data_IF_270529082652
#
_entry.id   IF_270529082652
#
_cell.length_a   1.000
_cell.length_b   1.000
_cell.length_c   1.000
_cell.angle_alpha   90.00
_cell.angle_beta   90.00
_cell.angle_gamma   90.00
#
_symmetry.space_group_name_H-M   'P 1'
#
loop_
_entity.id
_entity.type
_entity.pdbx_description
1 polymer ?
#
# COMPACT_ATOMS: atom_id res chain seq x y z
N UNK A 1 -1.91 11.36 -24.18
CA UNK A 1 -2.58 11.37 -25.15
C UNK A 1 -2.62 12.64 -25.94
N UNK A 2 -3.12 12.36 -26.74
CA UNK A 2 -2.62 13.60 -28.11
C UNK A 2 -4.14 15.36 -27.75
N UNK A 3 -4.74 15.13 -26.76
CA UNK A 3 -5.23 16.37 -25.93
C UNK A 3 -4.96 17.09 -24.30
N UNK A 4 -3.60 16.77 -24.46
CA UNK A 4 -3.24 17.45 -22.85
C UNK A 4 -3.36 19.19 -22.93
N UNK A 5 -3.67 19.39 -23.98
CA UNK A 5 -3.47 20.95 -24.55
C UNK A 5 -5.26 21.53 -24.07
N UNK A 6 -5.67 20.47 -24.09
CA UNK A 6 -7.46 21.22 -22.73
C UNK A 6 -7.56 20.64 -21.52
N UNK A 7 -6.73 19.91 -21.51
CA UNK A 7 -6.29 20.02 -20.47
C UNK A 7 -5.40 21.39 -19.17
N UNK A 8 -4.56 21.99 -19.68
CA UNK A 8 -3.89 23.41 -19.95
C UNK A 8 -4.57 23.92 -19.27
N UNK A 9 -6.06 24.42 -19.70
CA UNK A 9 -7.17 25.31 -20.30
C UNK A 9 -7.94 25.34 -19.05
N UNK A 10 -8.12 24.45 -18.46
CA UNK A 10 -8.95 24.21 -17.12
C UNK A 10 -8.19 24.76 -15.56
N UNK A 11 -8.37 25.81 -15.20
CA UNK A 11 -8.06 26.13 -13.74
C UNK A 11 -8.05 25.20 -12.57
N UNK A 12 -7.64 23.65 -12.66
CA UNK A 12 -7.65 22.88 -11.68
C UNK A 12 -6.31 22.57 -11.86
N UNK A 13 -5.66 22.71 -10.33
CA UNK A 13 -4.33 22.11 -10.04
C UNK A 13 -4.23 20.69 -10.04
N UNK A 14 -2.93 20.51 -11.02
CA UNK A 14 -2.81 19.23 -10.91
C UNK A 14 -2.28 18.19 -10.03
N UNK A 15 -2.46 18.64 -8.84
CA UNK A 15 -2.03 17.95 -7.68
C UNK A 15 -3.73 17.16 -7.29
N UNK A 16 -4.96 18.27 -7.61
CA UNK A 16 -6.28 17.30 -7.44
C UNK A 16 -6.42 15.81 -8.56
N UNK A 17 -5.85 16.47 -9.75
CA UNK A 17 -5.56 15.27 -10.71
C UNK A 17 -5.18 13.75 -9.87
N UNK A 18 -4.11 13.96 -9.52
CA UNK A 18 -3.56 13.15 -8.91
C UNK A 18 -4.21 12.52 -7.43
N UNK A 19 -4.80 13.14 -6.97
CA UNK A 19 -5.31 12.72 -5.85
C UNK A 19 -6.44 11.84 -6.01
N UNK A 20 -7.54 12.35 -7.02
CA UNK A 20 -8.68 12.11 -7.63
C UNK A 20 -7.93 10.85 -8.03
N UNK A 21 -7.07 10.59 -9.22
CA UNK A 21 -6.50 9.10 -9.42
C UNK A 21 -6.40 8.30 -8.40
N UNK A 22 -5.92 8.49 -7.56
CA UNK A 22 -5.31 8.07 -5.69
C UNK A 22 -6.65 7.28 -5.35
N UNK A 23 -7.81 8.21 -5.40
CA UNK A 23 -8.95 8.02 -4.43
C UNK A 23 -9.52 6.95 -5.37
N UNK A 24 -9.99 7.20 -6.60
CA UNK A 24 -10.86 5.72 -7.47
C UNK A 24 -9.67 4.62 -7.60
N UNK A 25 -8.35 4.78 -7.33
CA UNK A 25 -7.72 3.47 -7.93
C UNK A 25 -7.97 2.56 -6.14
N UNK A 26 -7.66 3.18 -5.22
CA UNK A 26 -7.81 3.12 -3.65
C UNK A 26 -9.17 2.99 -3.10
N UNK A 27 -10.21 3.36 -3.88
CA UNK A 27 -11.60 3.08 -3.28
C UNK A 27 -11.71 1.92 -3.66
N UNK A 28 -11.83 1.82 -5.51
CA UNK A 28 -12.12 0.62 -6.05
C UNK A 28 -11.33 -0.47 -5.71
N UNK A 29 -10.32 -0.61 -5.15
CA UNK A 29 -9.40 -1.98 -4.48
C UNK A 29 -10.38 -2.05 -3.45
N UNK A 30 -10.11 -1.08 -2.15
CA UNK A 30 -10.79 -1.30 -0.82
C UNK A 30 -12.00 -2.17 -0.70
N UNK A 31 -12.68 -1.73 -1.27
CA UNK A 31 -14.49 -2.09 -1.30
C UNK A 31 -14.31 -3.58 -1.36
N UNK A 32 -13.72 -4.17 -2.43
CA UNK A 32 -13.96 -5.54 -2.69
C UNK A 32 -13.07 -6.44 -1.92
N UNK A 33 -11.53 -5.53 -1.06
CA UNK A 33 -10.88 -5.91 -0.61
C UNK A 33 -10.86 -6.58 0.84
N UNK A 34 -11.26 -5.47 1.52
CA UNK A 34 -12.06 -5.67 2.89
C UNK A 34 -13.12 -6.31 3.25
N UNK A 35 -13.95 -6.66 1.76
CA UNK A 35 -15.63 -7.49 1.93
C UNK A 35 -14.82 -9.21 2.16
N UNK A 36 -14.26 -9.10 0.94
CA UNK A 36 -13.37 -10.46 1.17
C UNK A 36 -12.46 -11.09 2.21
N UNK A 37 -11.84 -9.95 2.46
CA UNK A 37 -11.26 -10.47 4.19
C UNK A 37 -12.21 -10.22 5.03
N UNK A 38 -12.88 -9.83 5.52
CA UNK A 38 -13.21 -9.68 6.44
C UNK A 38 -14.94 -11.24 6.40
N UNK A 39 -15.44 -11.54 4.86
CA UNK A 39 -15.67 -12.68 4.81
C UNK A 39 -15.22 -14.18 5.18
N UNK A 40 -13.52 -13.94 4.78
CA UNK A 40 -12.41 -14.76 4.75
C UNK A 40 -12.60 -15.09 6.23
N UNK A 41 -12.24 -14.15 6.78
CA UNK A 41 -11.81 -14.50 8.59
C UNK A 41 -13.06 -14.81 9.42
N UNK A 42 -14.36 -14.31 8.93
CA UNK A 42 -15.34 -14.24 9.29
C UNK A 42 -15.78 -16.04 9.30
N UNK A 43 -15.60 -16.62 8.03
CA UNK A 43 -15.83 -18.21 7.46
C UNK A 43 -14.73 -18.70 8.61
N UNK A 44 -13.42 -18.59 9.08
CA UNK A 44 -12.61 -18.94 9.37
C UNK A 44 -12.64 -19.19 11.19
N UNK A 45 -13.48 -18.17 11.04
CA UNK A 45 -13.91 -18.09 13.36
C UNK A 45 -12.66 -17.40 13.88
N UNK A 46 -12.25 -16.86 12.86
CA UNK A 46 -10.86 -15.61 13.81
C UNK A 46 -11.65 -15.14 15.24
N UNK A 47 -10.25 -14.85 16.11
CA UNK A 47 -10.54 -13.77 16.70
C UNK A 47 -10.53 -12.47 16.93
N UNK A 48 -11.86 -11.56 17.07
CA UNK A 48 -11.81 -10.01 16.33
C UNK A 48 -10.61 -8.99 16.12
N UNK A 49 -9.46 -9.83 17.21
CA UNK A 49 -8.03 -9.05 17.18
C UNK A 49 -7.17 -8.86 16.03
N UNK A 50 -7.27 -10.35 15.57
CA UNK A 50 -6.74 -10.99 14.06
C UNK A 50 -7.40 -10.53 13.33
N UNK A 51 -8.79 -10.25 13.03
CA UNK A 51 -9.57 -9.65 11.75
C UNK A 51 -9.19 -8.28 11.96
N UNK A 52 -9.00 -7.42 12.78
CA UNK A 52 -8.84 -6.22 12.80
C UNK A 52 -7.49 -5.99 12.28
N UNK A 53 -6.43 -7.08 12.43
CA UNK A 53 -5.41 -6.66 12.22
C UNK A 53 -5.16 -7.16 10.65
N UNK A 54 -6.15 -7.97 10.10
CA UNK A 54 -6.07 -8.11 8.57
C UNK A 54 -6.28 -7.22 8.13
N UNK A 55 -7.60 -6.34 8.61
CA UNK A 55 -8.28 -5.62 7.86
C UNK A 55 -7.20 -4.35 7.76
N UNK A 56 -6.73 -3.81 8.60
CA UNK A 56 -5.59 -2.86 8.25
C UNK A 56 -4.18 -3.27 7.81
N UNK A 57 -4.07 -4.39 7.49
CA UNK A 57 -3.02 -4.68 6.50
C UNK A 57 -3.43 -4.36 5.15
N UNK A 58 -4.89 -5.12 5.12
CA UNK A 58 -5.38 -4.95 3.61
C UNK A 58 -5.59 -3.39 3.40
N UNK A 59 -5.46 -2.66 4.08
CA UNK A 59 -6.18 -0.90 4.13
C UNK A 59 -4.95 -0.36 3.52
N UNK A 60 -3.72 -0.51 4.36
CA UNK A 60 -1.89 -0.18 4.15
C UNK A 60 -1.61 -0.96 2.77
N UNK A 61 -1.94 -2.13 2.26
CA UNK A 61 -1.84 -2.69 1.17
C UNK A 61 -2.56 -2.01 0.36
N UNK A 62 -3.60 -1.85 0.01
CA UNK A 62 -4.80 -1.15 -0.70
C UNK A 62 -4.00 0.53 -1.21
N UNK A 63 -3.68 1.05 -0.07
CA UNK A 63 -3.42 2.22 0.06
C UNK A 63 -1.84 2.61 -0.56
N UNK A 64 -0.65 2.15 0.08
CA UNK A 64 0.68 1.52 -0.42
C UNK A 64 0.85 1.31 -1.90
N UNK A 65 -0.04 0.53 -2.56
CA UNK A 65 0.62 0.18 -3.99
C UNK A 65 -0.78 0.98 -4.97
N UNK A 66 -1.82 1.62 -4.18
CA UNK A 66 -2.67 2.52 -5.34
C UNK A 66 -0.91 3.97 -5.22
N UNK A 67 -0.74 4.38 -4.34
CA UNK A 67 -0.01 5.12 -3.71
C UNK A 67 1.30 5.38 -4.83
N UNK A 68 2.39 4.30 -4.98
CA UNK A 68 2.90 3.58 -5.52
C UNK A 68 2.73 3.55 -7.43
N UNK A 69 1.55 3.23 -7.50
CA UNK A 69 1.23 3.05 -8.99
C UNK A 69 0.61 4.21 -9.42
N UNK A 70 0.45 5.62 -8.86
CA UNK A 70 -0.05 6.54 -8.71
C UNK A 70 1.18 7.55 -9.19
N UNK A 71 2.10 7.71 -8.10
CA UNK A 71 3.17 8.74 -7.74
C UNK A 71 4.36 8.19 -8.86
N UNK A 72 4.69 6.79 -9.38
CA UNK A 72 5.76 6.36 -10.58
C UNK A 72 4.91 7.00 -11.74
N UNK A 73 3.66 6.90 -11.76
CA UNK A 73 2.86 7.12 -13.27
C UNK A 73 2.99 8.81 -13.12
N UNK A 74 2.96 9.47 -12.25
CA UNK A 74 3.18 10.78 -12.04
C UNK A 74 4.72 11.29 -12.31
N UNK A 75 5.59 10.20 -11.48
CA UNK A 75 7.34 11.18 -12.09
C UNK A 75 7.83 10.69 -13.18
N UNK A 76 7.45 9.92 -14.33
CA UNK A 76 7.76 9.19 -15.48
C UNK A 76 6.80 9.60 -16.27
N UNK A 77 6.22 10.64 -17.09
CA UNK A 77 5.14 10.23 -17.36
C UNK A 77 5.68 10.90 -19.08
N UNK A 78 5.05 9.50 -20.02
CA UNK A 78 6.15 9.26 -21.22
C UNK A 78 4.65 9.42 -22.12
N UNK A 79 5.08 10.92 -22.90
CA UNK A 79 4.44 11.37 -24.01
C UNK A 79 4.51 10.75 -25.16
N UNK A 80 4.97 9.82 -25.50
CA UNK A 80 5.61 9.61 -26.87
C UNK A 80 4.95 8.65 -27.62
N UNK A 81 4.97 7.91 -26.58
CA UNK A 81 3.42 6.25 -26.43
C UNK A 81 2.04 6.72 -26.79
N UNK A 82 1.41 6.19 -27.55
CA UNK A 82 -0.16 6.26 -27.26
C UNK A 82 -1.01 4.87 -27.08
N UNK A 83 -0.06 3.62 -27.35
CA UNK A 83 -0.69 2.60 -26.44
C UNK A 83 -0.77 2.18 -24.67
N UNK A 84 -2.05 2.29 -24.12
CA UNK A 84 -1.65 2.11 -23.01
C UNK A 84 -1.12 1.13 -22.21
N UNK A 85 -1.08 -0.14 -23.03
CA UNK A 85 -0.66 -1.43 -22.44
C UNK A 85 1.04 -1.29 -22.50
N UNK A 86 1.66 -0.70 -23.28
CA UNK A 86 2.81 -0.25 -23.66
C UNK A 86 3.55 1.04 -22.74
N UNK A 87 2.56 1.59 -22.34
CA UNK A 87 2.88 2.84 -21.16
C UNK A 87 2.97 1.67 -19.82
N UNK A 88 1.73 1.17 -19.76
CA UNK A 88 2.31 0.28 -18.34
C UNK A 88 3.64 -0.46 -17.97
N UNK A 89 3.83 -1.13 -19.53
CA UNK A 89 4.93 -1.79 -19.59
C UNK A 89 6.31 -0.94 -19.72
N UNK A 90 6.22 0.38 -19.76
CA UNK A 90 7.81 1.35 -19.88
C UNK A 90 7.96 1.25 -18.33
N UNK A 91 9.37 2.36 -18.33
CA UNK A 91 10.42 1.95 -17.46
C UNK A 91 9.17 2.68 -15.79
N UNK A 92 8.42 3.35 -16.18
CA UNK A 92 7.60 3.95 -14.72
C UNK A 92 6.65 3.03 -14.12
N UNK A 93 6.58 1.80 -15.35
CA UNK A 93 5.20 0.81 -15.05
C UNK A 93 6.38 -0.40 -14.32
N UNK A 94 7.70 -1.07 -14.42
CA UNK A 94 8.42 -1.68 -14.42
C UNK A 94 8.86 -1.50 -12.67
N UNK A 95 9.45 -0.51 -12.47
CA UNK A 95 9.87 0.24 -11.15
C UNK A 95 8.41 0.49 -9.94
N UNK A 96 7.20 0.60 -10.58
CA UNK A 96 6.16 0.64 -10.00
C UNK A 96 5.66 -0.55 -9.55
N UNK A 97 5.95 -1.65 -10.49
CA UNK A 97 5.65 -3.11 -9.85
C UNK A 97 6.81 -3.85 -8.99
N UNK A 98 8.36 -3.41 -9.49
CA UNK A 98 9.50 -3.80 -8.50
C UNK A 98 8.85 -3.12 -6.82
N UNK A 99 8.27 -1.94 -6.54
CA UNK A 99 8.42 -1.29 -5.63
C UNK A 99 7.10 -1.96 -4.61
N UNK A 100 6.07 -2.59 -5.47
CA UNK A 100 4.64 -2.64 -5.29
C UNK A 100 5.48 -4.21 -4.60
N UNK A 101 6.04 -5.16 -5.47
CA UNK A 101 6.22 -6.01 -4.74
C UNK A 101 7.25 -6.43 -3.27
N UNK A 102 8.22 -5.59 -3.16
CA UNK A 102 9.05 -5.26 -2.26
C UNK A 102 7.93 -4.55 -1.48
N UNK A 103 6.91 -3.52 -1.52
CA UNK A 103 6.36 -3.58 -0.15
C UNK A 103 5.16 -4.87 0.36
N UNK A 104 4.37 -5.30 -0.31
CA UNK A 104 3.54 -6.54 -0.15
C UNK A 104 4.28 -7.58 0.39
N UNK A 105 5.55 -8.15 -0.01
CA UNK A 105 6.43 -8.77 0.93
C UNK A 105 6.95 -8.29 1.88
N UNK A 106 7.06 -7.44 2.18
CA UNK A 106 7.85 -6.73 3.92
C UNK A 106 6.59 -6.30 4.77
N UNK A 107 5.30 -6.50 4.18
CA UNK A 107 4.26 -6.27 4.98
C UNK A 107 3.61 -7.73 5.30
N UNK A 108 3.66 -8.65 4.57
CA UNK A 108 3.11 -10.15 4.49
C UNK A 108 3.95 -10.87 5.51
N UNK A 109 5.51 -10.62 5.09
CA UNK A 109 6.59 -11.14 5.98
C UNK A 109 6.13 -10.80 7.96
N UNK A 110 5.88 -9.02 8.05
CA UNK A 110 5.92 -8.80 9.11
C UNK A 110 4.16 -9.09 9.67
N UNK A 111 3.07 -9.16 9.28
CA UNK A 111 2.14 -10.59 9.85
C UNK A 111 2.09 -11.29 9.88
N UNK A 112 2.82 -12.22 8.83
CA UNK A 112 3.23 -13.64 8.89
C UNK A 112 3.48 -14.09 10.08
N UNK A 113 5.30 -13.28 10.90
CA UNK A 113 6.11 -13.16 11.92
C UNK A 113 5.25 -13.08 12.70
N UNK A 114 4.47 -12.09 13.18
CA UNK A 114 3.29 -11.90 14.30
C UNK A 114 2.02 -12.76 14.30
N UNK A 115 1.66 -13.22 13.43
CA UNK A 115 0.93 -14.21 13.56
C UNK A 115 1.11 -15.30 14.19
N UNK A 116 2.19 -15.97 13.45
CA UNK A 116 2.80 -17.14 13.60
C UNK A 116 3.86 -17.17 15.42
N UNK A 117 4.09 -16.10 15.89
CA UNK A 117 4.64 -16.18 17.67
C UNK A 117 3.43 -16.08 18.30
N UNK A 118 2.60 -15.26 17.86
CA UNK A 118 1.36 -15.62 18.30
C UNK A 118 0.28 -16.86 19.07
N UNK A 119 0.71 -17.48 18.18
CA UNK A 119 0.18 -18.68 18.03
C UNK A 119 0.98 -19.68 19.14
N UNK A 120 2.38 -19.79 18.46
CA UNK A 120 3.36 -20.07 19.29
C UNK A 120 3.24 -19.80 20.81
N UNK A 121 2.83 -18.58 21.20
CA UNK A 121 3.00 -17.93 22.40
C UNK A 121 0.81 -18.79 23.26
N UNK A 122 0.30 -18.70 23.11
CA UNK A 122 -0.96 -19.30 22.94
C UNK A 122 -1.02 -20.92 23.12
N UNK A 123 0.10 -21.85 22.27
CA UNK A 123 0.24 -22.96 22.62
C UNK A 123 0.81 -23.35 24.06
N UNK A 124 1.52 -22.86 24.42
CA UNK A 124 1.91 -22.59 25.84
C UNK A 124 3.46 -23.25 25.81
N UNK A 125 4.73 -22.72 24.59
CA UNK A 125 5.71 -22.64 24.56
C UNK A 125 6.35 -21.88 25.39
N UNK A 126 7.26 -21.66 25.99
CA UNK A 126 7.40 -20.70 26.95
C UNK A 126 8.57 -19.95 26.01
N UNK A 127 8.92 -19.23 24.96
CA UNK A 127 9.45 -18.63 24.23
C UNK A 127 11.20 -18.14 25.43
N UNK A 128 12.04 -17.87 24.81
CA UNK A 128 13.01 -17.61 25.57
C UNK A 128 13.12 -15.77 26.28
N UNK A 129 13.69 -15.97 27.41
CA UNK A 129 13.27 -14.27 28.12
C UNK A 129 13.89 -13.46 27.00
N UNK A 130 13.25 -13.29 25.65
CA UNK A 130 14.00 -11.71 25.37
C UNK A 130 12.81 -10.50 25.41
N UNK A 131 13.43 -9.78 25.27
CA UNK A 131 11.93 -8.37 25.62
C UNK A 131 11.60 -8.16 24.19
N UNK A 132 12.15 -8.30 23.40
CA UNK A 132 11.60 -7.77 21.82
C UNK A 132 10.60 -9.06 20.81
N UNK A 133 11.05 -10.14 22.05
CA UNK A 133 10.25 -11.39 21.76
C UNK A 133 8.35 -11.47 22.63
N UNK A 134 8.35 -11.32 23.36
CA UNK A 134 7.68 -10.63 24.12
C UNK A 134 6.88 -9.97 23.78
N UNK A 135 7.64 -8.96 23.41
CA UNK A 135 6.70 -7.85 22.68
C UNK A 135 6.26 -8.01 21.88
N UNK A 136 6.45 -8.78 20.70
CA UNK A 136 6.07 -9.24 19.20
C UNK A 136 4.90 -10.67 19.41
N UNK A 137 4.98 -11.00 20.35
CA UNK A 137 4.03 -12.84 20.77
C UNK A 137 2.25 -12.29 21.71
N UNK A 138 2.92 -11.32 22.00
CA UNK A 138 1.47 -10.51 23.29
C UNK A 138 0.33 -9.88 22.63
N UNK A 139 -0.39 -9.21 23.49
CA UNK A 139 -1.48 -8.42 23.06
C UNK A 139 -0.38 -7.43 22.83
N UNK A 140 0.78 -6.81 23.37
CA UNK A 140 1.59 -5.61 22.56
C UNK A 140 2.25 -5.91 21.18
N UNK A 141 2.33 -6.97 20.67
CA UNK A 141 2.72 -7.34 19.38
C UNK A 141 1.63 -7.21 18.48
N UNK A 142 0.44 -7.08 18.67
CA UNK A 142 -0.73 -7.10 18.00
C UNK A 142 -0.50 -5.63 17.56
N UNK A 143 -0.55 -4.93 18.49
CA UNK A 143 -0.49 -3.67 18.45
C UNK A 143 0.93 -2.22 17.87
N UNK A 144 2.46 -3.47 18.05
CA UNK A 144 3.21 -3.05 17.82
C UNK A 144 3.54 -3.33 16.14
N UNK A 145 2.61 -4.41 15.37
CA UNK A 145 2.88 -4.68 14.41
C UNK A 145 1.26 -4.04 13.50
N UNK A 146 0.40 -3.50 14.36
CA UNK A 146 -0.48 -2.61 13.22
C UNK A 146 0.09 -1.01 13.43
N UNK A 147 1.08 -0.35 14.08
CA UNK A 147 1.55 0.49 13.82
C UNK A 147 2.88 0.60 12.91
N UNK A 148 3.30 -0.75 12.81
CA UNK A 148 4.65 -1.02 11.71
C UNK A 148 3.60 -0.94 10.24
N UNK A 149 2.54 -1.89 10.18
CA UNK A 149 1.78 -1.82 8.90
C UNK A 149 1.10 -0.52 8.79
N UNK A 150 0.63 0.56 9.69
CA UNK A 150 0.00 1.89 9.27
C UNK A 150 1.13 2.86 9.19
N UNK A 151 2.22 2.41 9.63
CA UNK A 151 3.73 3.58 9.35
C UNK A 151 4.54 3.05 8.24
N UNK A 152 4.43 2.02 7.71
CA UNK A 152 4.98 0.95 6.58
C UNK A 152 3.94 1.45 5.49
N UNK A 153 2.37 1.35 5.49
CA UNK A 153 1.69 1.44 4.76
C UNK A 153 1.31 3.35 4.28
N UNK A 154 1.69 4.40 5.30
CA UNK A 154 1.70 5.57 5.27
C UNK A 154 2.58 5.89 4.35
N UNK A 155 3.88 5.43 4.71
CA UNK A 155 5.91 6.19 3.96
C UNK A 155 5.18 5.29 2.54
N UNK A 156 4.57 4.36 2.34
CA UNK A 156 4.46 3.61 1.03
C UNK A 156 3.20 4.48 0.07
N UNK A 157 2.03 5.17 0.48
CA UNK A 157 1.41 5.95 -0.22
C UNK A 157 2.11 7.25 -0.40
N UNK A 158 2.74 8.01 0.93
CA UNK A 158 2.74 9.44 0.72
C UNK A 158 4.10 9.48 0.11
N UNK A 159 5.48 8.92 0.11
CA UNK A 159 6.54 8.67 -0.11
C UNK A 159 6.60 8.77 -1.71
N UNK A 160 6.05 7.87 -2.64
CA UNK A 160 5.88 7.97 -4.25
C UNK A 160 4.69 8.98 -4.56
N UNK A 161 4.00 9.55 -3.76
CA UNK A 161 3.22 10.79 -4.33
C UNK A 161 4.28 11.72 -4.10
N UNK A 162 4.64 11.73 -3.08
CA UNK A 162 5.39 13.31 -2.61
C UNK A 162 6.70 13.19 -4.03
N UNK A 163 6.97 12.57 -3.87
CA UNK A 163 7.72 11.98 -5.30
C UNK A 163 8.10 12.53 -6.67
N UNK A 164 6.30 11.74 -6.92
CA UNK A 164 5.99 12.29 -8.21
C UNK A 164 5.63 13.35 -8.50
N UNK A 165 4.90 14.17 -7.58
CA UNK A 165 4.92 15.70 -7.02
C UNK A 165 6.09 16.83 -7.13
N UNK A 166 7.23 16.30 -6.59
CA UNK A 166 8.52 17.03 -6.98
C UNK A 166 9.06 16.82 -8.44
N UNK A 167 9.27 15.41 -9.11
CA UNK A 167 9.44 15.54 -10.20
C UNK A 167 8.15 16.57 -11.33
N UNK A 168 7.33 16.11 -11.15
CA UNK A 168 6.48 17.47 -12.24
C UNK A 168 6.75 18.41 -11.88
N UNK A 169 7.21 19.17 -10.27
CA UNK A 169 7.57 20.19 -10.38
C UNK A 169 9.05 21.18 -10.95
N UNK A 170 9.97 20.10 -10.92
CA UNK A 170 10.74 19.86 -11.70
C UNK A 170 10.96 20.08 -13.12
N UNK A 171 9.80 19.89 -13.66
CA UNK A 171 9.49 19.67 -15.16
C UNK A 171 9.13 21.52 -16.04
N UNK A 172 8.80 22.06 -15.13
CA UNK A 172 8.63 23.60 -15.20
C UNK A 172 9.99 24.87 -15.19
N UNK A 173 9.85 24.97 -16.13
CA UNK A 173 10.95 26.33 -16.19
C UNK A 173 10.34 27.73 -15.52
#
# INVERSE_FOLDING_TARGET
GRRFWILGLLPIHRDQIIWSKFLFSFGGGLIPCLGLIALSDSMLGLEQKTICVHLACCVALCGGLSGIAVGMGACMPDFREASPAKIAAGFGGTVSLVLSAMFIIFVVITVGLTSHLNLLQNAGERLPDYPILWLIGGSGGVAASLVIIIASGLLATFAPIFLGIRAFRHLEP
#
